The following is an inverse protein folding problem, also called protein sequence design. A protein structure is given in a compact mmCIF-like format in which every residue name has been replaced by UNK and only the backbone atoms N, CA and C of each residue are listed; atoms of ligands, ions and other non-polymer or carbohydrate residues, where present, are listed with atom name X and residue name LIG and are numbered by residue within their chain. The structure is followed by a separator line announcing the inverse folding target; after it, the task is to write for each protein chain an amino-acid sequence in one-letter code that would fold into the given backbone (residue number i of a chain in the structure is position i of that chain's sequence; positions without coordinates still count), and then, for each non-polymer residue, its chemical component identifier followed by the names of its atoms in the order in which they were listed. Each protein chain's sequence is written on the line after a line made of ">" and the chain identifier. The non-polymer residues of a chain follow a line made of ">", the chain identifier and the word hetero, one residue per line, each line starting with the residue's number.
data_IF_337434617196
#
_entry.id   IF_337434617196
#
_cell.length_a   1.000
_cell.length_b   1.000
_cell.length_c   1.000
_cell.angle_alpha   90.00
_cell.angle_beta   90.00
_cell.angle_gamma   90.00
#
_symmetry.space_group_name_H-M   'P 1'
#
loop_
_entity.id
_entity.type
_entity.pdbx_description
1 polymer ?
#
# COMPACT_ATOMS: atom_id res chain seq x y z
N UNK A 1 65.96 31.24 27.44
CA UNK A 1 65.35 31.71 26.31
C UNK A 1 64.68 30.71 25.02
N UNK A 2 64.75 29.09 25.66
CA UNK A 2 63.99 28.37 24.43
C UNK A 2 63.05 27.33 25.25
N UNK A 3 62.01 27.54 26.33
CA UNK A 3 61.61 26.95 26.94
C UNK A 3 59.43 27.37 26.85
N UNK A 4 59.93 28.81 26.35
CA UNK A 4 58.25 29.22 26.39
C UNK A 4 57.59 29.29 25.03
N UNK A 5 58.40 28.61 23.84
CA UNK A 5 58.08 28.41 22.34
C UNK A 5 57.44 26.99 22.71
N UNK A 6 57.26 26.16 23.07
CA UNK A 6 56.51 25.04 23.30
C UNK A 6 55.38 24.78 23.79
N UNK A 7 54.97 25.76 24.87
CA UNK A 7 53.67 25.47 25.59
C UNK A 7 52.39 25.79 24.54
N UNK A 8 52.70 27.40 23.72
CA UNK A 8 51.63 27.52 22.71
C UNK A 8 51.74 26.62 21.57
N UNK A 9 52.37 25.83 21.18
CA UNK A 9 52.22 24.95 19.51
C UNK A 9 51.44 23.49 20.12
N UNK A 10 51.11 23.42 21.64
CA UNK A 10 49.89 21.97 22.29
C UNK A 10 48.73 22.73 22.60
N UNK A 11 48.21 23.58 22.26
CA UNK A 11 46.82 24.60 22.78
C UNK A 11 46.05 24.84 21.78
N UNK A 12 46.30 24.63 20.07
CA UNK A 12 46.05 24.80 18.97
C UNK A 12 45.20 23.69 18.42
N UNK A 13 45.90 22.14 19.36
CA UNK A 13 45.38 21.06 18.35
C UNK A 13 44.18 20.00 19.12
N UNK A 14 43.47 20.84 19.90
CA UNK A 14 42.38 20.29 20.93
C UNK A 14 41.09 21.10 20.19
N UNK A 15 40.96 21.92 19.44
CA UNK A 15 39.99 22.54 18.52
C UNK A 15 39.15 21.79 16.79
N UNK A 16 38.90 20.92 16.94
CA UNK A 16 38.09 20.11 15.86
C UNK A 16 37.71 19.02 16.28
N UNK A 17 37.09 18.64 17.65
CA UNK A 17 36.23 17.22 17.36
C UNK A 17 34.83 17.61 17.58
N UNK A 18 34.28 18.55 16.99
CA UNK A 18 33.19 18.95 17.15
C UNK A 18 32.11 17.00 16.75
N UNK A 19 31.32 16.60 17.25
CA UNK A 19 30.57 15.14 16.49
C UNK A 19 29.39 15.98 15.70
N UNK A 20 29.48 15.66 14.59
CA UNK A 20 28.25 16.18 13.78
C UNK A 20 26.98 15.51 13.75
N UNK A 21 26.58 15.07 15.02
CA UNK A 21 25.63 14.17 15.68
C UNK A 21 24.64 14.83 16.17
N UNK A 22 24.76 15.90 16.10
CA UNK A 22 23.68 17.24 16.94
C UNK A 22 21.98 17.00 15.77
N UNK A 23 21.75 16.53 14.81
CA UNK A 23 20.45 16.67 14.03
C UNK A 23 20.01 15.20 13.47
N UNK A 24 20.02 14.61 14.59
CA UNK A 24 18.89 13.59 14.56
C UNK A 24 17.17 14.16 15.06
N UNK A 25 17.38 15.49 14.21
CA UNK A 25 15.85 15.34 14.63
C UNK A 25 15.00 14.15 14.57
N UNK A 26 14.58 14.02 15.97
CA UNK A 26 13.48 13.02 16.57
C UNK A 26 12.05 13.49 15.70
N UNK A 27 12.12 12.81 14.67
CA UNK A 27 10.70 12.86 13.83
C UNK A 27 9.74 12.21 14.32
N UNK A 28 9.16 12.88 15.10
CA UNK A 28 7.70 13.08 16.10
C UNK A 28 6.89 11.71 15.37
N UNK A 29 6.92 10.58 15.86
CA UNK A 29 6.01 9.51 15.08
C UNK A 29 4.76 10.71 15.30
N UNK A 30 4.13 11.18 14.07
CA UNK A 30 2.50 11.19 14.47
C UNK A 30 1.84 9.80 14.16
N UNK A 31 0.55 9.91 15.01
CA UNK A 31 0.06 8.36 14.90
C UNK A 31 -1.14 9.35 13.65
N UNK A 32 -1.02 8.22 12.43
CA UNK A 32 -1.76 8.06 11.07
C UNK A 32 -3.54 7.96 11.58
N UNK A 33 -3.88 8.76 11.15
CA UNK A 33 -5.59 9.13 11.09
C UNK A 33 -5.98 7.72 10.21
N UNK A 34 -5.39 7.29 9.60
CA UNK A 34 -5.65 6.00 8.59
C UNK A 34 -4.42 5.17 8.75
N UNK A 35 -4.59 3.80 10.11
CA UNK A 35 -3.56 3.32 10.61
C UNK A 35 -2.87 1.89 9.10
N UNK A 36 -1.73 2.17 9.14
CA UNK A 36 -1.73 0.93 8.46
C UNK A 36 -1.75 -0.83 8.54
N UNK A 37 -2.11 -1.04 7.89
CA UNK A 37 -2.60 -2.42 8.00
C UNK A 37 -1.60 -3.55 7.14
N UNK A 38 -1.57 -4.56 7.48
CA UNK A 38 -0.85 -5.76 6.19
C UNK A 38 -1.20 -6.98 6.67
N UNK A 39 -1.45 -7.74 5.49
CA UNK A 39 -2.11 -8.86 5.40
C UNK A 39 -1.52 -9.72 4.56
N UNK A 40 -1.00 -11.00 5.31
CA UNK A 40 -0.25 -12.13 4.26
C UNK A 40 -1.02 -13.55 4.31
N UNK A 41 -1.94 -14.03 3.41
CA UNK A 41 -1.88 -15.67 3.59
C UNK A 41 -0.99 -15.77 2.06
N UNK A 42 -0.47 -17.57 2.61
CA UNK A 42 -0.20 -18.59 1.30
C UNK A 42 -1.06 -18.82 0.84
N UNK A 43 -1.03 -19.55 -0.42
CA UNK A 43 -2.09 -20.25 -1.50
C UNK A 43 -1.01 -20.95 -2.47
N UNK A 44 -1.66 -22.42 -2.15
CA UNK A 44 -0.95 -23.40 -2.49
C UNK A 44 0.83 -22.93 -2.12
N UNK A 45 1.45 -22.72 -3.16
CA UNK A 45 2.87 -22.52 -3.07
C UNK A 45 3.50 -20.64 -2.87
N UNK A 46 1.88 -20.26 -3.37
CA UNK A 46 2.26 -18.52 -3.57
C UNK A 46 1.49 -18.09 -2.07
N UNK A 47 2.42 -17.01 -1.56
CA UNK A 47 1.89 -16.04 -1.01
C UNK A 47 1.66 -14.97 -1.30
N UNK A 48 1.07 -14.44 -1.02
CA UNK A 48 -0.27 -13.34 -1.35
C UNK A 48 -0.08 -12.29 -0.23
N UNK A 49 0.44 -11.05 -0.37
CA UNK A 49 0.69 -10.03 0.63
C UNK A 49 -0.15 -8.76 0.51
N UNK A 50 -0.81 -8.09 1.01
CA UNK A 50 -1.42 -6.77 0.67
C UNK A 50 -0.97 -5.97 1.68
N UNK A 51 -0.37 -4.41 1.83
CA UNK A 51 -0.38 -3.31 2.77
C UNK A 51 -1.06 -2.48 2.42
N UNK A 52 -1.99 -1.84 3.28
CA UNK A 52 -2.79 -0.74 2.86
C UNK A 52 -2.68 0.53 4.13
N UNK A 53 -3.10 1.27 4.10
CA UNK A 53 -3.94 2.56 5.23
C UNK A 53 -5.31 2.07 5.23
N UNK A 54 -5.68 1.97 6.40
CA UNK A 54 -7.45 1.83 6.52
C UNK A 54 -8.08 3.06 7.27
N UNK A 55 -8.88 3.75 5.84
CA UNK A 55 -9.49 4.79 6.26
C UNK A 55 -10.94 4.59 7.23
N UNK A 56 -11.20 5.19 8.36
CA UNK A 56 -12.40 5.23 8.78
C UNK A 56 -13.59 5.97 7.60
N UNK A 57 -15.16 5.35 7.81
CA UNK A 57 -16.16 5.94 7.41
C UNK A 57 -16.21 7.59 8.08
N UNK A 58 -16.09 7.16 9.33
CA UNK A 58 -16.50 8.65 10.46
C UNK A 58 -17.56 9.33 9.74
N UNK A 59 -18.72 8.36 9.70
CA UNK A 59 -20.09 9.39 9.16
C UNK A 59 -19.91 10.52 7.69
N UNK A 60 -19.31 10.32 7.01
CA UNK A 60 -19.00 10.63 5.45
C UNK A 60 -19.84 9.67 4.68
N UNK A 61 -20.02 10.57 3.45
CA UNK A 61 -20.62 10.28 2.51
C UNK A 61 -19.40 9.06 1.52
N UNK A 62 -19.18 8.13 1.05
CA UNK A 62 -18.15 7.37 1.11
C UNK A 62 -17.94 7.41 -0.72
N UNK A 63 -19.45 6.75 -0.99
CA UNK A 63 -19.35 6.71 -2.65
C UNK A 63 -20.06 7.37 -3.67
N UNK A 64 -18.80 7.93 -4.23
CA UNK A 64 -19.62 9.14 -4.99
C UNK A 64 -19.03 10.43 -4.13
N UNK A 65 -18.77 10.69 -3.21
CA UNK A 65 -18.44 11.91 -2.80
C UNK A 65 -16.80 11.50 -1.95
N UNK A 66 -16.71 11.50 -0.79
CA UNK A 66 -15.04 11.26 -0.11
C UNK A 66 -14.08 10.28 -1.90
N UNK A 67 -14.79 9.02 -1.73
CA UNK A 67 -14.02 8.62 -3.28
C UNK A 67 -15.06 8.52 -4.30
N UNK A 68 -14.78 9.55 -5.37
CA UNK A 68 -15.57 9.81 -6.71
C UNK A 68 -16.02 8.64 -7.56
N UNK A 69 -16.64 8.39 -7.97
CA UNK A 69 -16.77 7.68 -8.98
C UNK A 69 -16.56 8.09 -10.55
N UNK A 70 -16.46 6.64 -11.17
CA UNK A 70 -15.12 6.79 -12.46
C UNK A 70 -14.05 7.88 -12.05
N UNK A 71 -13.35 8.05 -10.90
CA UNK A 71 -11.88 8.31 -11.08
C UNK A 71 -11.00 7.26 -10.82
N UNK A 72 -9.68 7.07 -10.68
CA UNK A 72 -9.16 6.15 -10.06
C UNK A 72 -8.37 6.54 -8.67
N UNK A 73 -8.53 5.53 -7.65
CA UNK A 73 -8.18 5.79 -6.38
C UNK A 73 -7.48 4.76 -5.87
N UNK A 74 -6.47 5.17 -5.02
CA UNK A 74 -5.56 4.61 -4.55
C UNK A 74 -6.18 2.95 -3.63
N UNK A 75 -7.34 2.76 -3.78
CA UNK A 75 -7.81 1.46 -2.85
C UNK A 75 -7.57 1.36 -1.23
N UNK A 76 -7.23 2.61 -0.74
CA UNK A 76 -7.19 3.02 0.56
C UNK A 76 -7.14 4.42 0.88
N UNK A 77 -6.06 4.70 1.68
CA UNK A 77 -5.77 5.81 2.01
C UNK A 77 -4.14 5.92 2.05
N UNK A 78 -3.81 7.19 2.20
CA UNK A 78 -1.78 7.50 2.17
C UNK A 78 -1.16 7.35 0.79
N UNK A 79 -0.26 6.19 1.50
CA UNK A 79 -0.03 5.36 0.04
C UNK A 79 -0.50 4.72 -0.37
N UNK A 80 -0.29 4.36 -1.77
CA UNK A 80 -1.15 3.16 -2.26
C UNK A 80 -1.52 1.89 -1.89
N UNK A 81 -2.42 1.52 -2.03
CA UNK A 81 -2.53 -0.07 -1.77
C UNK A 81 -1.40 -0.92 -1.96
N UNK A 82 -0.66 -1.89 -1.78
CA UNK A 82 0.37 -2.63 -2.62
C UNK A 82 -0.20 -3.66 -2.24
N UNK A 83 0.04 -4.39 -3.65
CA UNK A 83 -0.57 -6.38 -3.65
C UNK A 83 0.84 -6.68 -4.18
N UNK A 84 1.20 -7.97 -2.97
CA UNK A 84 2.41 -8.62 -3.32
C UNK A 84 2.28 -10.29 -4.05
N UNK A 85 2.55 -10.47 -5.01
CA UNK A 85 2.57 -11.89 -5.15
C UNK A 85 3.71 -12.88 -5.60
N UNK A 86 4.42 -13.96 -4.83
CA UNK A 86 5.39 -14.63 -4.68
C UNK A 86 5.39 -15.69 -6.22
N UNK A 87 4.86 -15.69 -6.31
CA UNK A 87 4.57 -16.63 -8.30
C UNK A 87 3.69 -15.59 -9.21
N UNK A 88 3.87 -16.08 -10.39
CA UNK A 88 3.05 -15.91 -11.82
C UNK A 88 1.12 -16.63 -10.99
N UNK A 89 0.36 -15.77 -11.38
CA UNK A 89 -1.15 -16.17 -10.59
C UNK A 89 -2.00 -15.56 -12.23
N UNK A 90 -3.38 -15.98 -11.87
CA UNK A 90 -4.12 -15.91 -12.85
C UNK A 90 -5.14 -14.90 -11.91
N UNK A 91 -5.63 -13.37 -12.50
CA UNK A 91 -6.86 -12.60 -11.38
C UNK A 91 -7.98 -12.55 -12.78
N UNK A 92 -8.82 -13.03 -11.96
CA UNK A 92 -10.19 -13.25 -12.72
C UNK A 92 -9.89 -13.93 -14.00
N UNK A 93 -9.22 -15.03 -14.39
CA UNK A 93 -8.61 -16.12 -15.47
C UNK A 93 -7.57 -15.31 -16.25
N UNK A 94 -7.48 -13.85 -15.86
CA UNK A 94 -5.72 -13.06 -16.68
C UNK A 94 -5.02 -13.37 -15.79
N UNK A 95 -3.56 -13.72 -17.01
CA UNK A 95 -2.15 -13.83 -16.03
C UNK A 95 -1.63 -12.53 -15.98
N UNK A 96 -1.38 -12.69 -14.43
CA UNK A 96 -0.72 -11.61 -13.98
C UNK A 96 0.71 -12.09 -13.30
N UNK A 97 1.50 -11.62 -13.49
CA UNK A 97 3.31 -11.84 -13.54
C UNK A 97 3.16 -11.41 -11.73
N UNK A 98 4.19 -12.59 -11.23
CA UNK A 98 5.06 -12.10 -10.16
C UNK A 98 5.72 -11.28 -9.66
N UNK A 99 5.39 -10.40 -8.66
CA UNK A 99 5.88 -9.18 -8.09
C UNK A 99 5.40 -7.95 -7.54
N UNK A 100 5.72 -7.31 -7.39
CA UNK A 100 4.93 -5.86 -6.58
C UNK A 100 4.14 -5.30 -7.08
N UNK A 101 2.76 -4.73 -7.08
CA UNK A 101 2.22 -3.62 -7.72
C UNK A 101 1.32 -2.69 -6.55
N UNK A 102 1.38 -1.46 -7.44
CA UNK A 102 0.26 -0.78 -6.20
C UNK A 102 -1.16 -0.94 -7.11
N UNK A 103 -2.25 -1.18 -6.38
CA UNK A 103 -3.38 -1.20 -6.17
C UNK A 103 -4.48 -0.18 -6.31
N UNK A 104 -5.12 0.08 -7.72
CA UNK A 104 -5.94 1.30 -7.64
C UNK A 104 -7.54 0.46 -8.17
N UNK A 105 -8.13 1.76 -7.78
CA UNK A 105 -9.48 1.02 -8.24
C UNK A 105 -9.99 2.75 -9.17
N UNK A 106 -10.90 2.56 -9.93
CA UNK A 106 -11.97 3.28 -10.26
C UNK A 106 -13.41 2.82 -10.08
N UNK A 107 -14.00 2.95 -9.20
CA UNK A 107 -15.62 2.45 -8.71
C UNK A 107 -16.61 3.31 -9.86
N UNK A 108 -17.47 1.83 -9.82
CA UNK A 108 -18.63 2.48 -10.91
C UNK A 108 -19.59 2.17 -9.73
N UNK A 109 -20.69 2.67 -10.57
CA UNK A 109 -22.00 2.03 -9.72
C UNK A 109 -22.71 0.82 -10.00
N UNK A 110 -22.51 0.07 -10.63
CA UNK A 110 -22.69 -0.84 -10.82
C UNK A 110 -21.57 -1.86 -11.32
N UNK A 111 -20.24 -1.60 -11.50
CA UNK A 111 -18.79 -2.16 -12.09
C UNK A 111 -17.79 -1.72 -11.78
N UNK A 112 -16.92 -2.14 -11.26
CA UNK A 112 -15.85 -1.78 -10.42
C UNK A 112 -14.64 -1.80 -11.51
N UNK A 113 -13.55 -0.66 -12.02
CA UNK A 113 -12.65 -1.35 -12.54
C UNK A 113 -11.37 -1.85 -11.38
N UNK A 114 -10.86 -3.13 -11.18
CA UNK A 114 -9.31 -3.07 -10.31
C UNK A 114 -7.89 -2.76 -11.72
N UNK A 115 -7.02 -2.19 -10.82
CA UNK A 115 -6.11 -1.93 -11.32
C UNK A 115 -4.52 -2.37 -10.87
N UNK A 116 -4.10 -3.50 -11.58
CA UNK A 116 -2.37 -3.65 -10.99
C UNK A 116 -1.26 -2.76 -11.80
N UNK A 117 -0.30 -2.14 -11.23
CA UNK A 117 0.02 -1.49 -11.65
C UNK A 117 1.59 -1.34 -11.41
N UNK A 118 2.10 -1.16 -12.37
CA UNK A 118 4.15 -2.22 -12.11
C UNK A 118 4.90 -1.03 -10.86
N UNK A 119 4.25 0.41 -11.28
CA UNK A 119 4.76 1.59 -9.65
C UNK A 119 4.47 1.30 -8.97
N UNK A 120 5.13 -0.18 -8.09
CA UNK A 120 4.69 -0.19 -7.07
C UNK A 120 4.49 0.54 -5.73
N UNK A 121 5.41 0.97 -5.07
CA UNK A 121 5.64 2.50 -4.17
C UNK A 121 4.48 4.12 -4.83
N UNK A 122 3.66 4.18 -4.55
CA UNK A 122 3.50 5.56 -5.21
C UNK A 122 2.83 6.30 -3.60
N UNK A 123 2.45 7.51 -3.98
CA UNK A 123 1.86 8.52 -2.85
C UNK A 123 0.15 8.72 -3.25
N UNK A 124 -0.78 8.20 -2.90
CA UNK A 124 -1.93 8.24 -3.08
C UNK A 124 -2.05 8.03 -4.68
N UNK A 125 -2.94 8.52 -6.11
CA UNK A 125 -3.18 8.26 -7.27
C UNK A 125 -2.62 9.28 -7.75
N UNK A 126 -1.69 10.09 -7.44
CA UNK A 126 -1.16 11.31 -8.07
C UNK A 126 -0.66 11.38 -9.37
N UNK A 127 1.00 10.65 -9.20
CA UNK A 127 1.64 9.93 -10.20
C UNK A 127 1.09 8.49 -10.86
N UNK A 128 -0.50 8.17 -10.74
CA UNK A 128 -0.90 7.22 -11.73
C UNK A 128 -0.60 7.45 -13.08
N UNK A 129 0.02 6.10 -13.58
CA UNK A 129 0.29 6.76 -15.21
C UNK A 129 -0.61 5.34 -15.67
N UNK A 130 -1.44 5.11 -16.45
CA UNK A 130 -2.35 4.06 -16.92
C UNK A 130 -1.07 2.71 -17.89
N UNK A 131 0.22 3.62 -18.35
CA UNK A 131 0.73 2.76 -19.36
C UNK A 131 1.63 1.75 -18.71
N UNK A 132 1.60 2.22 -17.72
CA UNK A 132 2.24 1.04 -16.02
C UNK A 132 1.51 -0.34 -15.48
N UNK A 133 0.07 -0.16 -16.58
CA UNK A 133 -1.09 -0.67 -16.06
C UNK A 133 -0.17 -2.27 -16.15
N UNK A 134 0.02 -3.25 -15.50
CA UNK A 134 0.18 -4.52 -15.97
C UNK A 134 -1.38 -5.69 -15.95
N UNK A 135 -2.22 -5.00 -15.43
CA UNK A 135 -3.78 -5.65 -15.50
C UNK A 135 -4.63 -4.64 -15.20
N UNK A 136 -6.23 -5.05 -15.68
CA UNK A 136 -7.12 -4.44 -15.34
C UNK A 136 -8.29 -5.34 -15.52
N UNK A 137 -8.79 -4.79 -14.67
CA UNK A 137 -10.55 -6.13 -14.53
C UNK A 137 -11.43 -5.68 -13.97
N UNK A 138 -12.38 -6.28 -14.48
CA UNK A 138 -14.12 -5.95 -14.04
C UNK A 138 -14.45 -6.59 -13.20
N UNK A 139 -14.94 -6.27 -11.96
CA UNK A 139 -16.38 -6.49 -10.84
C UNK A 139 -16.85 -6.27 -10.73
N UNK A 140 -17.68 -7.06 -9.97
CA UNK A 140 -19.05 -6.27 -9.49
C UNK A 140 -19.14 -5.87 -8.45
N UNK A 141 -19.38 -4.84 -7.59
CA UNK A 141 -19.56 -4.36 -5.85
C UNK A 141 -20.51 -5.27 -5.64
N UNK A 142 -20.46 -6.26 -4.37
CA UNK A 142 -21.58 -6.79 -3.70
C UNK A 142 -22.08 -5.67 -2.38
N UNK A 143 -23.19 -5.71 -1.82
CA UNK A 143 -23.37 -5.18 -0.68
C UNK A 143 -22.90 -6.43 0.32
N UNK A 144 -22.60 -5.63 1.13
CA UNK A 144 -22.02 -6.49 2.46
C UNK A 144 -22.46 -5.71 3.62
N UNK A 145 -22.16 -6.38 5.22
CA UNK A 145 -21.90 -5.39 6.11
C UNK A 145 -21.52 -4.14 6.42
N UNK A 146 -22.00 -3.52 7.31
CA UNK A 146 -20.89 -2.41 7.99
C UNK A 146 -19.92 -2.63 8.11
N UNK A 147 -19.09 -1.80 7.78
CA UNK A 147 -17.16 -1.83 7.74
C UNK A 147 -17.11 -0.34 7.68
N UNK A 148 -16.95 0.02 9.04
CA UNK A 148 -16.48 1.34 9.43
C UNK A 148 -15.06 1.74 8.86
N UNK A 149 -14.08 0.59 9.24
CA UNK A 149 -12.54 0.95 8.62
C UNK A 149 -12.12 -0.22 7.59
N UNK A 150 -11.78 0.84 6.45
CA UNK A 150 -11.21 -0.35 5.29
C UNK A 150 -10.79 -1.67 5.27
N UNK A 151 -11.26 -2.26 4.95
CA UNK A 151 -10.69 -3.86 5.17
C UNK A 151 -9.95 -4.49 4.07
N UNK A 152 -9.13 -5.21 4.09
CA UNK A 152 -9.11 -6.70 2.77
C UNK A 152 -8.75 -8.51 3.38
N UNK A 153 -9.87 -8.54 3.00
CA UNK A 153 -10.08 -10.16 2.99
C UNK A 153 -9.31 -11.46 2.49
N UNK A 154 -8.60 -12.14 2.84
CA UNK A 154 -8.25 -13.00 1.63
C UNK A 154 -8.99 -14.93 2.08
N UNK A 155 -9.92 -14.98 1.11
CA UNK A 155 -10.23 -16.67 1.81
C UNK A 155 -10.13 -17.49 0.63
N UNK A 156 -9.44 -18.44 1.04
CA UNK A 156 -9.11 -19.75 0.51
C UNK A 156 -10.25 -20.72 -0.07
N UNK A 157 -10.22 -21.14 -1.28
CA UNK A 157 -11.65 -21.66 -1.77
C UNK A 157 -11.21 -23.09 -2.26
N UNK A 158 -10.09 -23.02 -2.06
CA UNK A 158 -9.40 -24.34 -2.72
C UNK A 158 -8.01 -24.15 -2.79
N UNK A 159 -7.31 -25.64 -2.79
CA UNK A 159 -5.91 -25.47 -3.06
C UNK A 159 -4.68 -24.28 -3.79
N UNK A 160 -5.77 -23.78 -4.77
CA UNK A 160 -5.36 -23.28 -6.02
C UNK A 160 -5.93 -21.90 -5.97
N UNK A 161 -7.05 -21.58 -5.27
CA UNK A 161 -7.49 -20.88 -5.51
C UNK A 161 -7.90 -19.06 -4.20
N UNK A 162 -8.05 -18.45 -4.45
CA UNK A 162 -9.06 -17.58 -3.24
C UNK A 162 -9.69 -16.02 -3.44
N UNK A 163 -10.39 -16.41 -2.89
CA UNK A 163 -10.82 -14.79 -3.17
C UNK A 163 -10.64 -13.45 -2.17
N UNK A 164 -9.72 -12.18 -3.07
CA UNK A 164 -9.77 -11.57 -2.49
C UNK A 164 -10.76 -10.51 -2.41
N UNK A 165 -11.25 -9.90 -1.35
CA UNK A 165 -12.06 -8.83 -1.45
C UNK A 165 -11.64 -7.32 -0.58
N UNK A 166 -11.90 -6.16 -0.61
CA UNK A 166 -11.91 -4.58 -0.19
C UNK A 166 -12.98 -4.67 0.34
N UNK A 167 -13.29 -4.38 1.77
CA UNK A 167 -14.64 -3.89 2.01
C UNK A 167 -14.22 -3.03 3.10
N UNK A 168 -15.76 -2.27 2.87
CA UNK A 168 -15.56 -0.66 3.57
C UNK A 168 -17.36 -0.23 3.28
N UNK A 169 -17.81 0.51 4.17
CA UNK A 169 -19.27 1.12 4.51
C UNK A 169 -20.23 -0.28 4.14
N UNK A 170 -20.58 -0.28 2.76
CA UNK A 170 -21.86 -1.29 2.97
C UNK A 170 -21.35 -2.14 1.79
N UNK A 171 -19.97 -2.02 1.03
CA UNK A 171 -19.98 -2.57 -0.07
C UNK A 171 -18.83 -3.77 -0.26
N UNK A 172 -18.94 -4.80 -0.51
CA UNK A 172 -17.76 -6.03 -0.84
C UNK A 172 -17.16 -5.83 -2.20
N UNK A 173 -15.52 -5.81 -3.03
CA UNK A 173 -15.44 -5.99 -3.83
C UNK A 173 -14.61 -7.35 -3.90
N UNK A 174 -15.39 -8.45 -4.43
CA UNK A 174 -14.71 -9.40 -4.30
C UNK A 174 -13.53 -9.33 -5.60
N UNK A 175 -12.46 -9.76 -5.80
CA UNK A 175 -12.09 -10.31 -7.44
C UNK A 175 -11.46 -12.22 -6.71
N UNK A 176 -11.18 -13.07 -8.06
CA UNK A 176 -10.87 -14.41 -7.95
C UNK A 176 -9.32 -14.42 -7.95
N UNK A 177 -8.62 -15.13 -7.09
CA UNK A 177 -7.12 -15.68 -7.87
C UNK A 177 -6.87 -16.71 -8.14
N UNK A 178 -6.00 -17.38 -8.77
CA UNK A 178 -5.44 -19.03 -9.10
C UNK A 178 -4.04 -18.80 -9.16
N UNK A 179 -3.80 -20.03 -8.41
CA UNK A 179 -2.16 -19.94 -8.44
C UNK A 179 -1.71 -21.26 -9.35
N UNK A 180 -0.72 -21.21 -9.21
CA UNK A 180 -0.16 -22.85 -10.02
C UNK A 180 0.94 -23.67 -8.42
N UNK A 181 0.12 -25.32 -8.81
CA UNK A 181 0.88 -25.87 -7.81
C UNK A 181 1.35 -26.94 -8.29
#
# INVERSE_FOLDING_TARGET
>A
MKIRILIIALLLLIGLFIPDDLNAQDKKEEVRVSPKAELMQTIGFTDVKIIYSRPGVKGRAIWGKLVPYNAVWRAGANEATKIIFSTDIMVEGKNLKKGSYSFFAIPGKNEWTLIFNKVADQWGAFEYNESEDALRIKVKPQKGDWEEWLAYTITKTSDKTAVIKLEWEKLKIPFKIEVKI
#
